data_IF_220472588614
#
_entry.id   IF_220472588614
#
_cell.length_a   1.000
_cell.length_b   1.000
_cell.length_c   1.000
_cell.angle_alpha   90.00
_cell.angle_beta   90.00
_cell.angle_gamma   90.00
#
_symmetry.space_group_name_H-M   'P 1'
#
loop_
_entity.id
_entity.type
_entity.pdbx_description
1 polymer ?
#
# COMPACT_ATOMS: atom_id res chain seq x y z
N UNK A 1 21.19 34.60 39.58
CA UNK A 1 19.89 33.91 39.57
C UNK A 1 18.65 34.36 39.01
N UNK A 2 18.46 33.93 37.91
CA UNK A 2 17.26 34.84 37.29
C UNK A 2 16.48 33.31 36.73
N UNK A 3 15.44 33.52 37.12
CA UNK A 3 14.00 32.79 36.41
C UNK A 3 13.48 32.68 34.93
N UNK A 4 14.21 31.59 34.50
CA UNK A 4 13.68 31.64 32.88
C UNK A 4 12.45 30.94 33.18
N UNK A 5 10.99 31.47 33.04
CA UNK A 5 9.55 30.69 33.19
C UNK A 5 9.18 30.58 31.47
N UNK A 6 8.77 29.05 31.29
CA UNK A 6 8.46 28.81 30.23
C UNK A 6 6.88 29.27 30.00
N UNK A 7 6.69 29.61 28.78
CA UNK A 7 4.90 29.70 28.37
C UNK A 7 4.11 28.45 28.16
N UNK A 8 3.79 27.80 28.67
CA UNK A 8 2.78 26.60 27.66
C UNK A 8 1.24 27.27 27.48
N UNK A 9 0.97 26.68 26.03
CA UNK A 9 -0.26 26.78 25.68
C UNK A 9 -0.52 27.49 24.55
N UNK A 10 -1.40 27.69 23.62
CA UNK A 10 -2.04 27.33 22.95
C UNK A 10 -2.37 26.55 21.63
N UNK A 11 -1.84 25.47 20.98
CA UNK A 11 -2.22 25.48 19.38
C UNK A 11 -3.83 25.14 19.23
N UNK A 12 -4.27 26.41 18.53
CA UNK A 12 -5.70 26.92 17.40
C UNK A 12 -5.50 25.78 16.35
N UNK A 13 -6.37 24.88 16.48
CA UNK A 13 -6.57 24.01 15.52
C UNK A 13 -7.71 24.29 15.14
N UNK A 14 -8.13 25.18 14.34
CA UNK A 14 -9.21 25.78 13.27
C UNK A 14 -9.06 25.45 12.12
N UNK A 15 -8.74 24.22 12.06
CA UNK A 15 -8.82 23.58 10.68
C UNK A 15 -10.21 23.41 10.08
N UNK A 16 -11.40 23.67 9.47
CA UNK A 16 -12.51 22.77 8.95
C UNK A 16 -11.90 22.02 8.34
N UNK A 17 -12.91 20.63 8.55
CA UNK A 17 -12.57 19.33 7.98
C UNK A 17 -12.84 19.32 6.35
N UNK A 18 -13.45 20.57 6.07
CA UNK A 18 -13.78 20.62 4.93
C UNK A 18 -12.61 20.62 3.88
N UNK A 19 -11.35 21.46 3.95
CA UNK A 19 -10.24 22.17 3.48
C UNK A 19 -8.86 20.48 3.33
N UNK A 20 -9.39 19.09 4.04
CA UNK A 20 -8.59 18.17 4.28
C UNK A 20 -9.20 17.53 2.96
N UNK A 21 -10.32 17.24 2.66
CA UNK A 21 -10.82 16.62 1.34
C UNK A 21 -10.33 17.47 -0.23
N UNK A 22 -9.83 18.86 -0.20
CA UNK A 22 -9.61 19.21 -1.30
C UNK A 22 -8.08 18.52 -2.20
N UNK A 23 -7.42 17.77 -1.32
CA UNK A 23 -6.10 17.69 -1.27
C UNK A 23 -5.36 16.38 -1.89
N UNK A 24 -6.31 15.30 -1.71
CA UNK A 24 -6.29 13.69 -1.32
C UNK A 24 -7.02 13.12 -2.85
N UNK A 25 -7.25 14.08 -3.63
CA UNK A 25 -8.34 13.28 -5.07
C UNK A 25 -6.86 12.80 -6.28
N UNK A 26 -5.84 12.05 -5.23
CA UNK A 26 -5.38 10.88 -6.62
C UNK A 26 -5.14 9.99 -5.58
N UNK A 27 -5.38 8.85 -4.65
CA UNK A 27 -5.39 8.22 -4.58
C UNK A 27 -6.71 7.26 -5.37
N UNK A 28 -5.56 6.36 -6.07
CA UNK A 28 -6.15 5.43 -7.01
C UNK A 28 -7.88 4.33 -6.11
N UNK A 29 -8.79 4.38 -7.50
CA UNK A 29 -10.30 4.27 -6.75
C UNK A 29 -10.75 3.48 -5.82
N UNK A 30 -9.34 2.59 -5.92
CA UNK A 30 -9.71 1.12 -4.63
C UNK A 30 -10.08 1.87 -3.98
N UNK A 31 -9.53 2.97 -2.86
CA UNK A 31 -9.04 2.98 -1.59
C UNK A 31 -10.62 3.84 -0.57
N UNK A 32 -11.39 4.62 -2.03
CA UNK A 32 -12.38 5.23 -1.51
C UNK A 32 -13.86 4.36 -0.82
N UNK A 33 -14.11 3.27 -1.39
CA UNK A 33 -14.79 2.67 -1.06
C UNK A 33 -15.13 1.75 0.74
N UNK A 34 -13.79 1.70 1.23
CA UNK A 34 -14.29 1.44 2.30
C UNK A 34 -14.55 2.41 3.83
N UNK A 35 -15.12 3.90 3.19
CA UNK A 35 -15.29 4.93 3.86
C UNK A 35 -16.62 4.89 4.37
N UNK A 36 -17.25 3.61 3.64
CA UNK A 36 -19.36 3.66 4.16
C UNK A 36 -19.05 3.67 6.22
N UNK A 37 -19.09 5.05 6.45
CA UNK A 37 -19.82 5.30 7.96
C UNK A 37 -20.34 4.36 8.87
N UNK A 38 -20.31 3.51 9.29
CA UNK A 38 -21.29 2.47 10.54
C UNK A 38 -20.14 3.29 11.53
N UNK A 39 -21.25 3.17 12.84
CA UNK A 39 -20.69 3.63 14.32
C UNK A 39 -20.42 2.25 14.69
N UNK A 40 -19.02 2.38 15.51
CA UNK A 40 -18.99 1.36 16.73
C UNK A 40 -19.46 1.18 17.58
N UNK A 41 -20.14 -0.30 17.60
CA UNK A 41 -20.80 -0.44 19.12
C UNK A 41 -20.77 -2.27 18.84
N UNK A 42 -19.94 -2.43 19.84
CA UNK A 42 -20.41 -3.91 20.74
C UNK A 42 -19.46 -5.18 20.33
N UNK A 43 -18.88 -5.57 21.66
CA UNK A 43 -18.00 -6.93 21.55
C UNK A 43 -18.94 -8.00 21.72
N UNK A 44 -19.02 -9.02 20.54
CA UNK A 44 -19.91 -9.96 20.96
C UNK A 44 -19.82 -10.66 19.37
N UNK A 45 -19.43 -12.16 19.14
CA UNK A 45 -19.29 -13.08 18.81
C UNK A 45 -18.63 -12.62 17.33
N UNK A 46 -17.98 -13.71 16.19
CA UNK A 46 -17.43 -13.66 15.13
C UNK A 46 -18.42 -13.79 14.27
N UNK A 47 -19.37 -12.89 13.67
CA UNK A 47 -20.75 -13.38 12.83
C UNK A 47 -19.85 -12.85 11.26
N UNK A 48 -20.85 -13.84 10.54
CA UNK A 48 -20.53 -13.96 9.19
C UNK A 48 -20.45 -12.76 8.44
N UNK A 49 -20.76 -11.88 9.28
CA UNK A 49 -20.79 -10.34 8.76
C UNK A 49 -19.15 -9.62 8.61
N UNK A 50 -18.70 -9.73 9.87
CA UNK A 50 -17.58 -9.27 10.23
C UNK A 50 -16.45 -10.16 9.05
N UNK A 51 -16.22 -11.18 9.07
CA UNK A 51 -16.06 -12.37 8.29
C UNK A 51 -15.88 -11.95 7.02
N UNK A 52 -16.75 -11.84 6.69
CA UNK A 52 -16.87 -10.78 4.87
C UNK A 52 -16.24 -9.97 4.87
N UNK A 53 -16.44 -9.01 5.67
CA UNK A 53 -15.61 -7.24 5.57
C UNK A 53 -14.65 -7.80 5.49
N UNK A 54 -13.42 -8.54 6.45
CA UNK A 54 -12.27 -8.67 6.55
C UNK A 54 -11.59 -9.45 5.16
N UNK A 55 -12.29 -10.53 4.70
CA UNK A 55 -12.50 -11.48 3.14
C UNK A 55 -12.45 -9.95 2.19
N UNK A 56 -13.19 -8.74 2.27
CA UNK A 56 -13.23 -7.95 0.91
C UNK A 56 -12.27 -7.35 1.37
N UNK A 57 -11.20 -6.50 2.33
CA UNK A 57 -9.98 -5.90 2.76
C UNK A 57 -9.27 -6.71 2.18
N UNK A 58 -8.88 -8.07 2.48
CA UNK A 58 -7.90 -8.90 2.40
C UNK A 58 -8.05 -9.07 0.36
N UNK A 59 -8.88 -9.06 -0.40
CA UNK A 59 -9.07 -9.00 -1.56
C UNK A 59 -9.07 -7.72 -2.29
N UNK A 60 -9.19 -6.89 -1.60
CA UNK A 60 -8.29 -5.50 -2.34
C UNK A 60 -7.31 -5.64 -2.15
N UNK A 61 -6.38 -6.03 -0.60
CA UNK A 61 -4.44 -6.10 -1.01
C UNK A 61 -4.07 -7.14 -2.36
N UNK A 62 -4.82 -8.39 -2.15
CA UNK A 62 -4.64 -9.18 -3.17
C UNK A 62 -4.72 -8.57 -4.26
N UNK A 63 -5.06 -7.35 -5.25
CA UNK A 63 -5.59 -6.68 -5.76
C UNK A 63 -4.49 -6.53 -6.41
N UNK A 64 -3.84 -5.47 -5.04
CA UNK A 64 -2.90 -4.94 -5.19
C UNK A 64 -1.52 -5.46 -5.64
N UNK A 65 -1.04 -6.60 -5.02
CA UNK A 65 -0.49 -7.36 -4.99
C UNK A 65 0.45 -8.16 -6.43
N UNK A 66 -1.63 -8.33 -6.92
CA UNK A 66 -1.19 -9.14 -8.46
C UNK A 66 -0.70 -7.81 -9.29
N UNK A 67 -1.40 -6.33 -9.35
CA UNK A 67 -0.82 -5.35 -9.99
C UNK A 67 0.61 -5.23 -9.46
N UNK A 68 1.81 -5.21 -8.11
CA UNK A 68 2.76 -5.11 -8.11
C UNK A 68 3.71 -6.18 -8.83
N UNK A 69 3.45 -7.47 -9.04
CA UNK A 69 3.59 -8.96 -9.65
C UNK A 69 3.74 -8.37 -11.16
N UNK A 70 2.24 -7.96 -12.17
CA UNK A 70 2.52 -7.42 -12.89
C UNK A 70 3.71 -6.19 -13.68
N UNK A 71 3.84 -5.41 -12.36
CA UNK A 71 4.33 -4.09 -12.81
C UNK A 71 5.86 -4.09 -12.34
N UNK A 72 6.54 -5.18 -11.45
CA UNK A 72 7.48 -5.95 -11.35
C UNK A 72 8.18 -6.57 -12.61
N UNK A 73 7.19 -7.67 -13.46
CA UNK A 73 7.38 -8.33 -14.90
C UNK A 73 7.75 -7.44 -15.37
N UNK A 74 6.89 -6.60 -15.87
CA UNK A 74 7.21 -5.57 -17.00
C UNK A 74 8.54 -5.20 -16.87
N UNK A 75 8.66 -4.55 -15.81
CA UNK A 75 9.81 -3.86 -15.70
C UNK A 75 11.55 -4.26 -15.97
N UNK A 76 11.48 -5.79 -15.35
CA UNK A 76 11.93 -6.18 -15.62
C UNK A 76 12.67 -7.00 -16.83
N UNK A 77 11.35 -7.17 -17.42
CA UNK A 77 11.06 -7.76 -19.15
C UNK A 77 11.37 -6.79 -19.93
N UNK A 78 11.43 -5.25 -19.31
CA UNK A 78 11.64 -4.28 -20.71
C UNK A 78 13.06 -4.24 -21.14
N UNK A 79 14.23 -4.72 -20.70
CA UNK A 79 15.44 -4.33 -20.72
C UNK A 79 15.90 -3.40 -20.47
N UNK A 80 15.61 -2.28 -19.65
CA UNK A 80 15.72 -1.01 -19.82
C UNK A 80 17.03 -1.15 -18.28
N UNK A 81 16.76 -2.04 -17.56
CA UNK A 81 17.47 -2.10 -16.13
C UNK A 81 18.91 -3.05 -16.71
N UNK A 82 19.91 -2.72 -15.84
CA UNK A 82 21.33 -3.15 -15.32
C UNK A 82 20.99 -3.99 -14.71
N UNK A 83 22.37 -5.04 -14.54
CA UNK A 83 22.27 -6.32 -14.25
C UNK A 83 22.01 -6.45 -12.25
N UNK A 84 22.64 -5.30 -11.88
CA UNK A 84 22.58 -4.81 -10.37
C UNK A 84 20.95 -4.83 -10.11
N UNK A 85 20.28 -3.69 -10.95
CA UNK A 85 19.11 -2.96 -10.64
C UNK A 85 17.92 -4.20 -10.92
N UNK A 86 18.77 -4.66 -11.80
CA UNK A 86 17.26 -6.11 -12.12
C UNK A 86 17.55 -7.18 -11.18
N UNK A 87 18.10 -7.39 -10.40
CA UNK A 87 18.55 -8.64 -9.94
C UNK A 87 17.76 -7.88 -8.17
N UNK A 88 17.74 -6.89 -7.87
CA UNK A 88 16.90 -6.60 -7.15
C UNK A 88 15.46 -6.50 -7.29
N UNK A 89 15.19 -5.83 -8.54
CA UNK A 89 13.82 -6.09 -9.05
C UNK A 89 13.42 -7.44 -9.39
N UNK A 90 13.62 -8.25 -8.92
CA UNK A 90 13.78 -9.89 -9.29
C UNK A 90 13.33 -10.53 -7.96
N UNK A 91 14.03 -9.69 -6.48
CA UNK A 91 14.06 -10.18 -5.55
C UNK A 91 12.71 -9.08 -5.03
N UNK A 92 12.43 -8.08 -5.40
CA UNK A 92 11.28 -7.41 -4.85
C UNK A 92 10.14 -8.23 -5.59
N UNK A 93 9.79 -8.61 -6.75
CA UNK A 93 8.83 -9.50 -7.51
C UNK A 93 8.90 -10.85 -6.67
N UNK A 94 9.75 -11.52 -6.13
CA UNK A 94 9.40 -12.54 -5.21
C UNK A 94 8.94 -12.14 -3.84
N UNK A 95 9.26 -11.30 -3.32
CA UNK A 95 8.51 -10.87 -2.50
C UNK A 95 6.95 -10.34 -2.13
N UNK A 96 6.79 -10.02 -3.37
CA UNK A 96 4.99 -9.54 -3.79
C UNK A 96 4.67 -11.00 -4.21
N UNK A 97 5.06 -12.19 -4.76
CA UNK A 97 4.56 -13.51 -5.03
C UNK A 97 4.56 -13.85 -3.57
N UNK A 98 5.48 -13.96 -2.58
CA UNK A 98 5.14 -14.54 -1.05
C UNK A 98 4.00 -13.95 -0.61
N UNK A 99 3.78 -12.48 -1.20
CA UNK A 99 2.66 -11.26 -0.27
C UNK A 99 1.68 -11.85 -0.49
N UNK A 100 1.60 -12.21 -2.31
CA UNK A 100 0.46 -12.74 -2.65
C UNK A 100 -0.59 -14.58 -2.05
N UNK A 101 0.36 -14.93 -2.13
CA UNK A 101 0.02 -16.55 -1.48
C UNK A 101 -0.27 -16.17 0.06
N UNK A 102 0.39 -15.82 0.93
CA UNK A 102 -0.12 -15.46 1.74
C UNK A 102 -1.62 -14.65 2.19
N UNK A 103 -1.89 -13.85 1.17
CA UNK A 103 -2.93 -13.44 1.24
C UNK A 103 -4.22 -14.36 0.88
N UNK A 104 -4.04 -15.16 0.01
CA UNK A 104 -5.13 -15.91 -0.82
C UNK A 104 -4.73 -17.16 0.16
N UNK A 105 -4.16 -17.56 1.22
CA UNK A 105 -4.03 -18.45 2.25
C UNK A 105 -5.07 -17.91 3.22
N UNK A 106 -4.85 -16.64 3.63
CA UNK A 106 -5.79 -15.88 4.25
C UNK A 106 -7.20 -16.08 3.92
N UNK A 107 -7.77 -15.52 3.07
CA UNK A 107 -9.05 -15.44 2.15
C UNK A 107 -9.32 -17.03 2.21
N UNK A 108 -8.85 -18.04 1.83
CA UNK A 108 -9.42 -18.82 1.71
C UNK A 108 -10.13 -19.83 3.06
N UNK A 109 -8.43 -19.82 4.03
CA UNK A 109 -9.03 -20.10 5.37
C UNK A 109 -10.10 -18.99 5.90
N UNK A 110 -10.91 -18.13 5.47
CA UNK A 110 -11.74 -17.65 6.09
C UNK A 110 -13.00 -17.79 5.29
N UNK A 111 -13.10 -18.90 4.27
CA UNK A 111 -13.93 -19.36 3.52
C UNK A 111 -14.25 -18.73 2.37
N UNK A 112 -13.44 -17.51 2.24
CA UNK A 112 -13.25 -16.33 1.03
C UNK A 112 -12.77 -17.09 -0.24
N UNK A 113 -13.69 -16.52 -1.11
CA UNK A 113 -12.59 -17.03 -2.78
C UNK A 113 -11.61 -15.89 -2.97
N UNK A 114 -10.35 -16.00 -3.20
CA UNK A 114 -9.53 -15.07 -3.67
C UNK A 114 -9.27 -14.41 -5.25
N UNK A 115 -9.54 -13.14 -5.29
CA UNK A 115 -9.46 -12.13 -6.43
C UNK A 115 -8.68 -12.83 -7.33
N UNK A 116 -9.06 -13.08 -8.46
CA UNK A 116 -8.46 -13.51 -9.80
C UNK A 116 -7.36 -12.63 -10.72
N UNK A 117 -6.45 -12.47 -10.23
CA UNK A 117 -5.13 -11.79 -11.53
C UNK A 117 -5.82 -10.99 -12.86
N UNK A 118 -5.68 -10.04 -13.08
CA UNK A 118 -6.29 -9.85 -14.40
C UNK A 118 -5.20 -10.35 -15.46
N UNK A 119 -5.65 -10.52 -16.92
CA UNK A 119 -4.50 -11.08 -17.73
C UNK A 119 -3.01 -9.99 -18.19
N UNK A 120 -2.16 -10.01 -18.07
CA UNK A 120 -0.69 -8.97 -18.34
C UNK A 120 -1.11 -7.98 -19.74
N UNK A 121 -1.96 -8.47 -20.38
CA UNK A 121 -2.21 -7.36 -21.82
C UNK A 121 -3.47 -6.29 -20.97
N UNK A 122 -4.50 -6.60 -19.89
CA UNK A 122 -5.00 -5.94 -19.14
C UNK A 122 -4.25 -4.72 -18.40
N UNK A 123 -3.43 -5.77 -17.54
CA UNK A 123 -2.51 -4.81 -16.83
C UNK A 123 -1.68 -3.55 -17.86
N UNK A 124 -1.27 -3.94 -18.69
CA UNK A 124 -0.26 -2.93 -19.82
C UNK A 124 -1.24 -2.06 -20.50
N UNK A 125 -2.95 -2.51 -20.61
CA UNK A 125 -3.61 -1.46 -21.26
C UNK A 125 -3.95 -0.62 -20.08
N UNK A 126 -3.57 -0.86 -18.60
CA UNK A 126 -3.74 -0.21 -17.85
C UNK A 126 -3.23 1.60 -17.20
N UNK A 127 -4.00 2.47 -17.44
CA UNK A 127 -3.16 4.11 -17.37
C UNK A 127 -3.07 3.68 -15.53
N UNK A 128 -3.49 3.01 -14.98
CA UNK A 128 -2.70 3.27 -13.61
C UNK A 128 -0.78 2.39 -13.48
N UNK A 129 -0.82 1.58 -14.53
CA UNK A 129 0.78 1.23 -15.06
C UNK A 129 1.30 1.95 -15.53
N UNK A 130 0.97 2.80 -16.99
CA UNK A 130 1.00 3.73 -17.95
C UNK A 130 2.46 2.70 -18.93
N UNK A 131 2.16 1.72 -19.11
CA UNK A 131 3.41 0.84 -19.60
C UNK A 131 3.53 1.98 -21.14
N UNK A 132 3.12 2.71 -21.42
CA UNK A 132 3.34 2.95 -22.39
C UNK A 132 4.20 4.51 -22.33
N UNK A 133 4.45 5.31 -20.99
CA UNK A 133 5.48 5.73 -20.58
C UNK A 133 6.19 5.64 -20.01
N UNK A 134 6.79 4.25 -20.03
CA UNK A 134 7.98 3.58 -19.42
C UNK A 134 9.02 3.26 -20.69
N UNK A 135 10.16 4.23 -20.28
CA UNK A 135 11.42 4.62 -22.00
C UNK A 135 12.64 4.88 -21.19
N UNK A 136 12.96 4.75 -19.87
CA UNK A 136 13.66 4.43 -18.89
C UNK A 136 13.83 3.59 -17.95
N UNK A 137 15.11 3.40 -17.68
CA UNK A 137 15.28 2.78 -16.42
C UNK A 137 14.50 3.37 -15.03
N UNK A 138 14.73 4.89 -15.10
CA UNK A 138 14.27 5.72 -13.72
C UNK A 138 13.02 5.75 -14.06
N UNK A 139 12.06 5.40 -15.39
CA UNK A 139 10.83 5.27 -15.45
C UNK A 139 10.04 4.38 -14.97
N UNK A 140 11.04 3.03 -15.18
CA UNK A 140 10.64 1.57 -14.17
C UNK A 140 10.61 1.84 -12.60
N UNK A 141 11.88 2.38 -12.23
CA UNK A 141 12.14 2.60 -10.61
C UNK A 141 10.98 3.50 -10.63
N UNK A 142 10.57 4.76 -10.75
CA UNK A 142 9.26 5.51 -10.57
C UNK A 142 8.18 4.64 -10.50
N UNK A 143 7.73 3.98 -11.43
CA UNK A 143 6.38 3.38 -11.54
C UNK A 143 6.79 2.75 -10.34
N UNK A 144 7.48 1.28 -9.57
CA UNK A 144 7.90 0.50 -8.65
C UNK A 144 7.89 1.58 -7.27
N UNK A 145 8.19 2.31 -7.10
CA UNK A 145 8.64 3.46 -6.37
C UNK A 145 7.15 4.01 -6.01
N UNK A 146 6.39 4.40 -6.86
CA UNK A 146 4.35 4.60 -6.77
C UNK A 146 3.74 3.50 -5.94
N UNK A 147 4.01 2.44 -7.12
CA UNK A 147 3.26 1.16 -6.07
C UNK A 147 3.39 1.01 -4.89
N UNK A 148 4.79 0.63 -4.24
CA UNK A 148 4.90 0.52 -3.14
C UNK A 148 4.73 1.50 -1.82
N UNK A 149 4.94 2.97 -2.19
CA UNK A 149 4.60 3.81 -1.58
C UNK A 149 2.75 3.86 -1.50
N UNK A 150 2.32 3.25 -2.85
CA UNK A 150 0.63 2.83 -2.69
C UNK A 150 0.63 1.73 -2.01
N UNK A 151 0.98 0.90 -1.55
CA UNK A 151 0.91 -0.10 -0.66
C UNK A 151 0.96 -0.10 0.39
N UNK A 152 2.23 0.32 0.33
CA UNK A 152 2.09 0.73 2.18
C UNK A 152 1.22 1.46 2.92
N UNK A 153 0.47 2.60 2.51
CA UNK A 153 0.02 3.33 2.57
C UNK A 153 -1.64 2.83 2.81
N UNK A 154 -1.74 2.04 1.73
CA UNK A 154 -2.64 1.03 1.49
C UNK A 154 -3.24 0.17 3.05
N UNK A 155 -1.91 -0.81 3.18
CA UNK A 155 -2.35 -1.72 4.37
C UNK A 155 -2.03 -0.44 5.32
N UNK A 156 -1.33 0.22 5.32
CA UNK A 156 -1.50 0.86 6.99
C UNK A 156 -2.94 1.69 7.08
N UNK A 157 -3.55 1.78 5.92
CA UNK A 157 -5.45 2.68 6.40
C UNK A 157 -6.24 1.58 6.55
N UNK A 158 -5.41 0.33 6.64
CA UNK A 158 -6.93 -0.87 6.62
C UNK A 158 -6.24 -1.96 7.69
N UNK A 159 -5.20 -1.50 8.18
CA UNK A 159 -4.74 -2.71 9.12
C UNK A 159 -5.75 -2.54 10.81
N UNK A 160 -6.08 -1.27 11.25
CA UNK A 160 -7.08 -0.94 12.12
C UNK A 160 -8.43 -1.72 12.33
N UNK A 161 -8.62 -1.44 10.45
CA UNK A 161 -10.78 -2.00 10.29
C UNK A 161 -10.26 -3.62 10.34
N UNK A 162 -9.39 -4.27 10.75
CA UNK A 162 -9.30 -5.81 11.01
C UNK A 162 -9.67 -6.03 12.07
N UNK A 163 -10.63 -7.35 12.40
CA UNK A 163 -11.01 -7.54 13.66
C UNK A 163 -10.25 -8.73 14.53
N UNK A 164 -9.91 -9.57 13.42
CA UNK A 164 -8.34 -10.46 14.04
C UNK A 164 -7.26 -9.85 13.83
N UNK A 165 -6.55 -9.74 14.91
CA UNK A 165 -5.28 -9.37 15.08
C UNK A 165 -4.35 -10.33 14.71
N UNK A 166 -4.32 -11.24 14.03
CA UNK A 166 -3.19 -12.06 13.09
C UNK A 166 -3.86 -11.59 12.03
N UNK A 167 -4.64 -11.04 11.07
CA UNK A 167 -4.21 -10.38 10.15
C UNK A 167 -4.17 -8.95 10.03
N UNK A 168 -4.12 -8.32 11.11
CA UNK A 168 -3.14 -6.99 11.31
C UNK A 168 -1.51 -7.03 11.73
N UNK A 169 -1.55 -8.45 12.47
CA UNK A 169 0.08 -8.76 12.59
C UNK A 169 0.68 -8.87 10.89
N UNK A 170 -0.30 -9.80 9.78
CA UNK A 170 0.24 -10.16 8.58
C UNK A 170 0.34 -8.60 7.90
N UNK A 171 -0.67 -7.88 8.02
CA UNK A 171 -0.35 -6.50 7.70
C UNK A 171 0.35 -5.51 8.23
N UNK A 172 0.98 -5.28 9.40
CA UNK A 172 2.18 -4.97 9.50
C UNK A 172 3.45 -5.72 8.74
N UNK A 173 3.49 -6.65 8.84
CA UNK A 173 4.78 -7.52 8.10
C UNK A 173 5.03 -6.87 6.97
N UNK A 174 3.58 -6.90 5.65
CA UNK A 174 3.22 -6.37 4.36
C UNK A 174 3.89 -4.86 4.42
N UNK A 175 3.50 -3.79 5.68
CA UNK A 175 3.83 -2.91 5.73
C UNK A 175 5.44 -2.16 5.68
N UNK A 176 6.17 -3.06 6.44
CA UNK A 176 7.67 -3.12 6.72
C UNK A 176 8.19 -3.74 5.26
N UNK A 177 7.78 -4.28 4.69
CA UNK A 177 8.32 -4.72 3.30
C UNK A 177 8.07 -3.87 2.14
N UNK A 178 6.85 -3.50 1.83
CA UNK A 178 6.75 -2.36 1.20
C UNK A 178 7.69 -0.93 1.28
N UNK A 179 7.69 -0.91 2.50
CA UNK A 179 8.34 0.46 3.00
C UNK A 179 9.96 -0.02 2.81
N UNK A 180 10.43 -0.88 2.70
CA UNK A 180 11.88 -1.38 2.61
C UNK A 180 11.87 -1.45 1.08
N UNK A 181 11.21 -1.83 0.13
CA UNK A 181 11.32 -1.80 -1.49
C UNK A 181 10.80 -0.45 -1.72
N UNK A 182 9.80 0.12 -1.25
CA UNK A 182 10.20 1.51 -1.56
C UNK A 182 11.60 2.79 -1.20
N UNK A 183 12.08 2.76 0.14
CA UNK A 183 12.91 3.21 0.62
C UNK A 183 14.22 2.47 -0.42
N UNK A 184 14.74 1.60 -0.61
CA UNK A 184 15.45 0.94 -1.54
C UNK A 184 15.02 1.71 -3.33
N UNK A 185 14.01 1.93 -3.73
CA UNK A 185 14.11 2.45 -4.90
C UNK A 185 13.77 3.87 -4.92
N UNK A 186 13.83 4.61 -3.86
CA UNK A 186 14.06 5.95 -3.77
C UNK A 186 15.27 6.62 -3.51
N UNK A 187 16.39 5.46 -2.70
CA UNK A 187 17.53 5.80 -3.14
C UNK A 187 18.34 5.42 -4.37
N UNK A 188 18.05 4.94 -4.84
CA UNK A 188 18.53 4.00 -6.64
C UNK A 188 18.04 5.61 -7.17
N UNK A 189 17.10 5.85 -7.41
CA UNK A 189 16.56 7.06 -8.12
C UNK A 189 17.29 8.78 -7.69
N UNK A 190 17.87 8.31 -6.66
CA UNK A 190 18.89 9.63 -5.62
C UNK A 190 17.88 10.60 -5.02
N UNK A 191 16.71 10.04 -5.13
CA UNK A 191 15.72 10.81 -3.92
C UNK A 191 15.98 11.31 -2.64
N UNK A 192 15.35 12.09 -1.46
CA UNK A 192 15.90 12.59 -0.92
C UNK A 192 14.45 11.37 -0.06
N UNK A 193 14.76 10.93 1.18
CA UNK A 193 14.13 10.55 2.45
C UNK A 193 12.83 11.43 2.88
N UNK A 194 11.82 10.82 3.27
CA UNK A 194 10.64 12.33 4.02
C UNK A 194 11.27 12.65 5.10
N UNK A 195 11.60 14.35 5.18
CA UNK A 195 11.80 14.67 6.57
C UNK A 195 10.53 14.54 7.10
N UNK A 196 9.43 14.51 7.64
CA UNK A 196 8.30 13.88 8.41
C UNK A 196 8.93 12.90 9.29
N UNK A 197 8.25 13.04 10.56
CA UNK A 197 8.42 11.93 11.41
C UNK A 197 7.37 10.60 10.78
N UNK A 198 6.19 10.54 10.77
CA UNK A 198 5.22 10.19 10.39
C UNK A 198 5.10 9.79 8.63
N UNK A 199 5.93 9.31 7.98
CA UNK A 199 6.21 9.46 6.39
C UNK A 199 4.98 8.73 5.82
N UNK A 200 4.19 7.55 6.45
CA UNK A 200 3.54 6.40 6.01
C UNK A 200 2.09 7.06 6.53
N UNK A 201 1.02 6.37 5.58
CA UNK A 201 -0.52 6.41 6.57
C UNK A 201 -0.93 7.98 6.53
N UNK A 202 -0.98 9.00 5.73
CA UNK A 202 -0.91 10.25 5.69
C UNK A 202 -2.62 10.10 4.92
#
# INVERSE_FOLDING_TARGET
MSDTQIPSTLIDVGGSRRSFLRRSALLSGAAVALLGGVPLRGIAAHNDAQASSDVNILNVALGLEHEGIAAYQIGAGSGLLDKPTLAVASLFLSHHEGHREVLMGAIKKMGGTPVAAKTTDEYKASEKLNVKAIKTAADVLRLAQRLELGAANAYIGVMPSFTDRSLSQVAGRLIADETMHWTALTQALGEALPKPTLSFGA
#
